data_IF_441558563934
#
_entry.id   IF_441558563934
#
_cell.length_a   1.000
_cell.length_b   1.000
_cell.length_c   1.000
_cell.angle_alpha   90.00
_cell.angle_beta   90.00
_cell.angle_gamma   90.00
#
_symmetry.space_group_name_H-M   'P 1'
#
loop_
_entity.id
_entity.type
_entity.pdbx_description
1 polymer ?
#
# COMPACT_ATOMS: atom_id res chain seq x y z
N UNK A 1 36.23 16.16 -14.99
CA UNK A 1 36.22 17.60 -15.87
C UNK A 1 34.66 18.33 -15.66
N UNK A 2 34.88 19.38 -14.61
CA UNK A 2 33.35 19.88 -13.93
C UNK A 2 33.59 20.94 -14.66
N UNK A 3 32.11 21.27 -15.40
CA UNK A 3 31.47 22.18 -15.79
C UNK A 3 30.56 23.24 -14.76
N UNK A 4 31.52 24.05 -14.25
CA UNK A 4 30.87 25.46 -13.62
C UNK A 4 29.65 26.06 -14.06
N UNK A 5 28.68 25.87 -13.56
CA UNK A 5 27.00 26.46 -13.55
C UNK A 5 27.53 27.79 -12.53
N UNK A 6 27.45 29.22 -12.85
CA UNK A 6 27.25 30.34 -12.21
C UNK A 6 28.65 30.78 -11.28
N UNK A 7 28.71 32.12 -11.17
CA UNK A 7 29.72 32.52 -10.72
C UNK A 7 29.86 32.52 -9.42
N UNK A 8 29.19 31.70 -8.28
CA UNK A 8 29.20 31.42 -7.38
C UNK A 8 29.63 29.88 -6.65
N UNK A 9 31.22 29.99 -6.48
CA UNK A 9 31.74 28.56 -6.59
C UNK A 9 31.86 27.43 -5.34
N UNK A 10 30.05 27.57 -5.06
CA UNK A 10 29.94 26.03 -3.82
C UNK A 10 28.36 25.49 -4.61
N UNK A 11 27.85 25.84 -5.76
CA UNK A 11 26.79 25.01 -6.42
C UNK A 11 27.32 23.81 -7.23
N UNK A 12 27.66 22.61 -6.72
CA UNK A 12 27.81 22.06 -7.87
C UNK A 12 26.54 21.22 -8.75
N UNK A 13 26.77 20.80 -9.94
CA UNK A 13 25.28 20.06 -10.22
C UNK A 13 25.12 19.00 -9.94
N UNK A 14 25.43 18.21 -8.92
CA UNK A 14 25.63 17.44 -8.09
C UNK A 14 24.61 17.83 -7.00
N UNK A 15 24.54 18.96 -6.83
CA UNK A 15 23.69 19.47 -5.93
C UNK A 15 22.24 19.74 -6.21
N UNK A 16 21.75 19.74 -7.62
CA UNK A 16 20.59 20.26 -8.25
C UNK A 16 19.90 18.90 -8.49
N UNK A 17 20.55 17.71 -8.65
CA UNK A 17 20.38 16.20 -8.72
C UNK A 17 19.10 15.74 -7.72
N UNK A 18 18.46 16.05 -7.45
CA UNK A 18 17.34 15.57 -6.55
C UNK A 18 17.44 14.32 -6.73
N UNK A 19 17.40 13.27 -5.51
CA UNK A 19 17.23 12.25 -4.96
C UNK A 19 15.89 12.12 -4.96
N UNK A 20 15.53 11.84 -6.39
CA UNK A 20 13.73 10.57 -6.85
C UNK A 20 13.83 9.52 -5.97
N UNK A 21 14.69 8.33 -4.93
CA UNK A 21 14.82 7.74 -4.75
C UNK A 21 14.68 7.31 -3.41
N UNK A 22 14.36 8.58 -2.20
CA UNK A 22 13.89 8.78 -1.16
C UNK A 22 12.98 8.94 -1.04
N UNK A 23 11.48 8.49 -0.35
CA UNK A 23 10.87 8.10 -0.19
C UNK A 23 10.87 9.53 0.80
N UNK A 24 10.27 10.94 0.33
CA UNK A 24 10.17 11.85 1.24
C UNK A 24 8.82 11.49 2.56
N UNK A 25 9.72 12.61 3.76
CA UNK A 25 9.11 11.93 4.86
C UNK A 25 7.14 12.39 4.77
N UNK A 26 7.10 13.51 3.84
CA UNK A 26 5.62 13.73 3.94
C UNK A 26 4.68 12.27 2.91
N UNK A 27 5.84 11.76 2.17
CA UNK A 27 5.30 10.75 1.37
C UNK A 27 5.16 9.17 2.22
N UNK A 28 6.05 9.29 2.90
CA UNK A 28 6.30 8.37 3.90
C UNK A 28 4.84 8.27 5.20
N UNK A 29 4.73 9.76 5.51
CA UNK A 29 3.57 10.17 6.71
C UNK A 29 2.37 9.61 5.89
N UNK A 30 1.82 9.88 4.76
CA UNK A 30 0.92 9.66 4.09
C UNK A 30 0.87 8.41 3.45
N UNK A 31 1.59 7.52 3.11
CA UNK A 31 1.34 5.72 2.99
C UNK A 31 1.40 5.14 4.47
N UNK A 32 2.01 5.60 5.49
CA UNK A 32 1.50 4.97 6.57
C UNK A 32 0.35 5.38 7.14
N UNK A 33 -0.79 6.88 6.42
CA UNK A 33 -1.31 7.04 7.35
C UNK A 33 -2.79 6.46 6.66
N UNK A 34 -2.62 6.09 5.11
CA UNK A 34 -3.47 5.50 4.27
C UNK A 34 -3.67 3.77 4.64
N UNK A 35 -2.57 3.38 5.04
CA UNK A 35 -2.18 1.83 5.89
C UNK A 35 -2.85 2.22 6.70
N UNK A 36 -2.52 3.10 7.97
CA UNK A 36 -3.73 2.64 9.15
C UNK A 36 -5.35 3.03 9.16
N UNK A 37 -5.53 3.67 8.11
CA UNK A 37 -6.70 4.05 7.91
C UNK A 37 -7.57 2.40 7.26
N UNK A 38 -6.70 2.15 6.24
CA UNK A 38 -7.16 0.81 5.81
C UNK A 38 -7.55 -0.02 6.67
N UNK A 39 -6.34 -0.51 7.86
CA UNK A 39 -6.76 -1.54 8.72
C UNK A 39 -7.72 -0.59 9.69
N UNK A 40 -7.77 0.37 9.99
CA UNK A 40 -9.12 0.59 10.76
C UNK A 40 -10.30 0.11 10.30
N UNK A 41 -10.51 0.74 9.03
CA UNK A 41 -11.79 -0.22 8.41
C UNK A 41 -11.62 -1.98 8.54
N UNK A 42 -10.93 -2.32 8.45
CA UNK A 42 -10.42 -3.59 8.16
C UNK A 42 -11.27 -4.14 9.69
N UNK A 43 -10.95 -3.46 10.74
CA UNK A 43 -11.09 -3.51 12.51
C UNK A 43 -12.52 -3.51 12.10
N UNK A 44 -13.11 -2.62 11.81
CA UNK A 44 -14.89 -2.02 11.81
C UNK A 44 -15.36 -3.20 10.66
N UNK A 45 -14.78 -3.65 10.44
CA UNK A 45 -15.18 -5.18 9.50
C UNK A 45 -15.26 -6.50 10.64
N UNK A 46 -16.42 -7.55 10.05
CA UNK A 46 -16.16 -9.20 11.22
C UNK A 46 -14.66 -9.37 10.70
N UNK A 47 -14.33 -10.30 11.44
CA UNK A 47 -12.77 -10.71 11.69
C UNK A 47 -12.87 -12.04 10.36
N UNK A 48 -13.88 -12.36 10.13
CA UNK A 48 -14.12 -13.31 8.56
C UNK A 48 -13.71 -12.21 7.16
N UNK A 49 -14.68 -11.24 7.27
CA UNK A 49 -14.30 -10.62 6.09
C UNK A 49 -12.90 -9.59 6.11
N UNK A 50 -12.38 -9.52 7.40
CA UNK A 50 -11.34 -8.57 7.14
C UNK A 50 -10.23 -9.52 6.90
N UNK A 51 -10.04 -10.83 7.50
CA UNK A 51 -9.30 -11.73 6.98
C UNK A 51 -9.03 -12.61 5.50
N UNK A 52 -10.56 -12.31 4.72
CA UNK A 52 -11.19 -12.45 3.62
C UNK A 52 -9.97 -11.20 3.22
N UNK A 53 -10.18 -10.31 3.64
CA UNK A 53 -9.45 -8.55 2.52
C UNK A 53 -8.27 -8.79 2.70
N UNK A 54 -7.54 -9.33 3.82
CA UNK A 54 -5.73 -9.30 4.37
C UNK A 54 -5.05 -10.07 3.10
N UNK A 55 -6.11 -11.30 2.98
CA UNK A 55 -5.41 -12.91 2.57
C UNK A 55 -5.75 -12.23 0.69
N UNK A 56 -6.41 -11.25 0.19
CA UNK A 56 -6.61 -11.06 -1.11
C UNK A 56 -6.10 -9.54 -1.40
N UNK A 57 -5.74 -8.73 -0.61
CA UNK A 57 -4.35 -7.62 -0.70
C UNK A 57 -3.23 -7.78 -0.15
N UNK A 58 -2.62 -8.93 0.32
CA UNK A 58 -1.70 -9.18 0.99
C UNK A 58 -1.55 -8.03 2.22
N UNK A 59 -2.91 -7.90 2.94
CA UNK A 59 -2.35 -6.81 3.69
C UNK A 59 -2.05 -7.39 5.23
N UNK A 60 -0.91 -7.44 5.77
CA UNK A 60 -0.08 -8.07 6.83
C UNK A 60 0.46 -9.99 5.88
N UNK A 61 0.39 -10.24 4.84
CA UNK A 61 0.66 -11.58 4.47
C UNK A 61 1.77 -11.28 3.36
N UNK A 62 2.91 -12.06 3.05
CA UNK A 62 3.94 -11.38 1.78
C UNK A 62 3.31 -12.37 0.62
N UNK A 63 1.99 -13.01 0.96
CA UNK A 63 1.50 -13.58 -0.54
C UNK A 63 0.01 -13.03 -0.70
N UNK A 64 0.02 -12.71 -1.68
CA UNK A 64 -1.72 -12.77 -2.23
C UNK A 64 -2.20 -14.10 -2.16
N UNK A 65 -3.24 -14.23 -2.15
CA UNK A 65 -4.74 -15.35 -2.01
C UNK A 65 -5.59 -15.06 -3.17
N UNK A 66 -5.72 -16.52 -4.04
CA UNK A 66 -6.91 -16.41 -4.66
C UNK A 66 -8.37 -16.03 -4.00
N UNK A 67 -9.62 -15.42 -4.67
CA UNK A 67 -10.55 -15.88 -4.17
C UNK A 67 -10.73 -17.07 -4.11
N UNK A 68 -10.04 -18.37 -4.47
CA UNK A 68 -10.85 -19.57 -4.87
C UNK A 68 -10.33 -20.36 -3.24
N UNK A 69 -8.84 -19.91 -3.06
CA UNK A 69 -7.88 -20.23 -1.38
C UNK A 69 -8.98 -19.83 -0.27
N UNK A 70 -9.03 -18.28 -0.29
CA UNK A 70 -10.13 -17.74 0.91
C UNK A 70 -11.55 -18.51 0.66
N UNK A 71 -11.98 -18.90 -0.56
CA UNK A 71 -13.33 -19.31 -0.32
C UNK A 71 -13.53 -21.19 -0.04
N UNK A 72 -12.24 -21.51 -0.18
CA UNK A 72 -11.71 -23.18 0.19
C UNK A 72 -11.86 -22.92 1.83
N UNK A 73 -10.94 -22.04 2.31
CA UNK A 73 -10.84 -21.65 3.95
C UNK A 73 -12.13 -21.86 4.63
N UNK A 74 -12.76 -20.15 3.76
CA UNK A 74 -14.25 -20.14 4.34
C UNK A 74 -15.49 -20.76 4.03
N UNK A 75 -15.45 -21.62 3.48
CA UNK A 75 -16.86 -22.78 3.08
C UNK A 75 -17.81 -22.09 2.80
N UNK A 76 -17.20 -20.66 2.00
CA UNK A 76 -18.19 -19.40 0.89
C UNK A 76 -17.58 -19.73 -0.88
N UNK A 77 -18.49 -19.49 -0.93
CA UNK A 77 -18.77 -19.74 -2.75
C UNK A 77 -18.02 -18.42 -2.56
N UNK A 78 -17.39 -18.26 -4.07
CA UNK A 78 -16.71 -16.72 -5.07
C UNK A 78 -17.47 -15.69 -4.77
N UNK A 79 -19.19 -15.84 -5.04
CA UNK A 79 -19.67 -14.77 -5.40
C UNK A 79 -20.83 -14.30 -3.83
N UNK A 80 -20.34 -15.44 -2.73
CA UNK A 80 -21.16 -14.62 -1.43
C UNK A 80 -19.38 -13.37 -1.08
N UNK A 81 -18.55 -14.04 -1.24
CA UNK A 81 -17.28 -12.77 -1.07
C UNK A 81 -17.41 -11.83 -2.05
N UNK A 82 -18.08 -11.83 -3.04
CA UNK A 82 -17.93 -10.98 -4.35
C UNK A 82 -18.60 -10.02 -3.85
N UNK A 83 -20.36 -10.51 -3.05
CA UNK A 83 -21.29 -9.38 -3.47
C UNK A 83 -20.87 -9.14 -1.72
N UNK A 84 -20.65 -9.49 -0.87
CA UNK A 84 -20.04 -8.44 0.19
C UNK A 84 -18.90 -7.33 0.39
N UNK A 85 -18.04 -7.84 -0.96
CA UNK A 85 -17.00 -6.55 -0.87
C UNK A 85 -17.76 -5.58 -1.43
N UNK A 86 -18.80 -5.90 -2.20
CA UNK A 86 -19.61 -4.90 -3.51
C UNK A 86 -19.91 -4.55 -2.82
N UNK A 87 -20.90 -4.62 -1.58
CA UNK A 87 -21.86 -4.22 -1.05
C UNK A 87 -21.42 -2.94 0.16
N UNK A 88 -20.19 -3.04 0.73
CA UNK A 88 -19.55 -2.49 1.69
C UNK A 88 -18.34 -1.36 0.94
N UNK A 89 -17.87 -1.34 -0.36
CA UNK A 89 -16.99 -0.39 -1.12
C UNK A 89 -18.25 0.21 -1.90
#
# INVERSE_FOLDING_TARGET
METPIGDDDDSYLGDFIEDTTIDQPDGAATKTGLKESTVSILESLTPREAKVLRMRFGIHMNTDHTLEEVGKQFDVTRERIKGKLKLKL
#
